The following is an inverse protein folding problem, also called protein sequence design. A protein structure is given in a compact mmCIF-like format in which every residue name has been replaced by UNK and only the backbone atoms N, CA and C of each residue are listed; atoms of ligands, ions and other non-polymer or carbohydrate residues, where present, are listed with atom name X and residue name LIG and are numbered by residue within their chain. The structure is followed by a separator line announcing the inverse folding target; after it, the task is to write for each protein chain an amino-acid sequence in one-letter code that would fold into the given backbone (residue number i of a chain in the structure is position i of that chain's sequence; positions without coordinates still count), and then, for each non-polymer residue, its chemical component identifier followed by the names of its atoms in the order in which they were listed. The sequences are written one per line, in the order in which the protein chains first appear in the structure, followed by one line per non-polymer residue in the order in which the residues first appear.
data_IF_280843461878
#
_entry.id   IF_280843461878
#
_cell.length_a   1.000
_cell.length_b   1.000
_cell.length_c   1.000
_cell.angle_alpha   90.00
_cell.angle_beta   90.00
_cell.angle_gamma   90.00
#
_symmetry.space_group_name_H-M   'P 1'
#
loop_
_entity.id
_entity.type
_entity.pdbx_description
1 polymer ?
#
# COMPACT_ATOMS: atom_id res chain seq x y z
N UNK A 1 -5.17 -8.12 29.46
CA UNK A 1 -3.51 -7.63 29.16
C UNK A 1 -2.98 -9.14 28.94
N UNK A 2 -2.93 -8.56 27.48
CA UNK A 2 -2.25 -10.33 27.06
C UNK A 2 -0.39 -9.52 27.06
N UNK A 3 0.14 -10.37 26.91
CA UNK A 3 1.44 -10.20 26.52
C UNK A 3 2.03 -10.96 25.69
N UNK A 4 2.63 -10.78 24.49
CA UNK A 4 3.25 -11.39 23.13
C UNK A 4 4.73 -11.56 23.44
N UNK A 5 5.57 -12.39 23.62
CA UNK A 5 6.95 -12.51 23.24
C UNK A 5 6.79 -13.02 21.18
N UNK A 6 7.76 -11.80 21.18
CA UNK A 6 8.25 -11.90 19.88
C UNK A 6 9.33 -11.58 19.25
N UNK A 7 10.04 -12.04 18.50
CA UNK A 7 11.33 -12.36 18.38
C UNK A 7 11.55 -11.59 16.67
N UNK A 8 12.33 -10.06 17.16
CA UNK A 8 12.75 -9.54 15.92
C UNK A 8 14.57 -9.02 15.84
N UNK A 9 14.92 -9.08 14.88
CA UNK A 9 16.45 -9.60 14.45
C UNK A 9 17.07 -10.52 15.35
N UNK A 10 16.58 -11.48 15.63
CA UNK A 10 17.32 -12.52 16.67
C UNK A 10 17.72 -12.03 18.02
N UNK A 11 16.04 -11.30 18.36
CA UNK A 11 16.38 -10.95 20.17
C UNK A 11 14.70 -11.24 20.71
N UNK A 12 14.65 -11.44 21.51
CA UNK A 12 13.10 -11.56 21.90
C UNK A 12 12.90 -9.96 22.62
N UNK A 13 11.59 -9.63 22.60
CA UNK A 13 10.74 -8.66 22.76
C UNK A 13 9.43 -8.97 23.21
N UNK A 14 9.01 -8.25 24.68
CA UNK A 14 7.74 -8.54 25.21
C UNK A 14 7.04 -7.06 24.93
N UNK A 15 5.81 -7.52 24.20
CA UNK A 15 5.19 -6.65 23.90
C UNK A 15 3.45 -6.71 24.26
N UNK A 16 2.99 -5.67 24.99
CA UNK A 16 1.53 -5.62 25.75
C UNK A 16 0.32 -5.44 24.13
N UNK A 17 -0.24 -6.44 24.47
CA UNK A 17 -1.59 -6.43 23.27
C UNK A 17 -3.05 -6.23 23.87
N UNK A 18 -3.79 -6.10 23.27
CA UNK A 18 -5.61 -6.58 23.58
C UNK A 18 -5.61 -7.84 23.65
N UNK A 19 -6.25 -8.56 24.66
CA UNK A 19 -7.23 -9.66 23.97
C UNK A 19 -7.93 -9.82 22.16
N UNK A 20 -7.58 -10.77 21.91
CA UNK A 20 -7.28 -10.88 20.18
C UNK A 20 -6.39 -10.60 19.32
N UNK A 21 -5.63 -9.41 19.78
CA UNK A 21 -5.18 -8.58 18.58
C UNK A 21 -3.35 -9.56 18.68
N UNK A 22 -3.41 -10.79 19.55
CA UNK A 22 -2.24 -11.21 19.30
C UNK A 22 -1.57 -12.15 18.10
N UNK A 23 -2.61 -12.13 17.60
CA UNK A 23 -1.92 -13.02 15.89
C UNK A 23 -1.86 -12.17 14.93
N UNK A 24 -2.38 -11.06 15.14
CA UNK A 24 -2.11 -9.79 14.34
C UNK A 24 -0.80 -9.25 14.76
N UNK A 25 -0.27 -9.21 16.08
CA UNK A 25 0.92 -8.49 16.62
C UNK A 25 2.52 -9.69 15.86
N UNK A 26 1.95 -10.83 16.49
CA UNK A 26 3.04 -11.81 15.80
C UNK A 26 2.86 -11.58 13.68
N UNK A 27 2.02 -11.43 13.57
CA UNK A 27 2.24 -10.86 11.69
C UNK A 27 2.92 -9.72 11.67
N UNK A 28 2.78 -8.72 12.47
CA UNK A 28 3.38 -7.28 12.09
C UNK A 28 5.29 -7.78 12.18
N UNK A 29 4.98 -8.43 13.66
CA UNK A 29 6.56 -8.90 13.74
C UNK A 29 7.55 -9.39 13.08
N UNK A 30 6.47 -11.04 12.49
CA UNK A 30 7.02 -11.76 11.17
C UNK A 30 7.64 -10.52 10.53
N UNK A 31 7.01 -9.42 9.74
CA UNK A 31 7.41 -8.44 8.54
C UNK A 31 8.51 -7.68 8.84
N UNK A 32 8.22 -7.16 10.50
CA UNK A 32 9.35 -6.76 10.47
C UNK A 32 10.82 -7.08 10.75
N UNK A 33 10.75 -8.63 11.38
CA UNK A 33 11.85 -9.15 11.13
C UNK A 33 12.30 -9.86 9.70
N UNK A 34 11.79 -9.81 8.97
CA UNK A 34 11.57 -10.13 7.42
C UNK A 34 12.69 -8.62 6.91
N UNK A 35 12.03 -7.98 6.71
CA UNK A 35 12.69 -6.55 6.72
C UNK A 35 14.11 -5.81 7.34
N UNK A 36 14.11 -6.18 8.45
CA UNK A 36 15.68 -6.84 9.10
C UNK A 36 16.51 -7.03 8.72
N UNK A 37 15.84 -8.38 8.22
CA UNK A 37 17.08 -9.05 7.26
C UNK A 37 17.32 -8.83 6.09
N UNK A 38 16.37 -7.87 5.48
CA UNK A 38 16.66 -7.60 4.28
C UNK A 38 17.47 -6.65 4.33
N UNK A 39 17.67 -5.63 5.44
CA UNK A 39 18.60 -4.52 5.57
C UNK A 39 19.58 -5.29 6.00
N UNK A 40 19.78 -6.53 6.19
CA UNK A 40 21.12 -7.05 6.75
C UNK A 40 22.55 -7.21 5.44
N UNK A 41 20.71 -7.86 4.34
CA UNK A 41 21.47 -8.29 3.44
C UNK A 41 22.35 -7.32 2.35
N UNK A 42 21.64 -6.01 2.34
CA UNK A 42 22.65 -5.09 1.49
C UNK A 42 23.29 -4.18 2.26
N UNK A 43 23.70 -4.25 3.37
CA UNK A 43 24.71 -3.53 3.90
C UNK A 43 25.52 -3.88 5.01
N UNK A 44 25.70 -5.49 5.10
CA UNK A 44 26.55 -6.59 5.81
C UNK A 44 26.38 -5.94 7.25
N UNK A 45 27.37 -6.12 8.09
CA UNK A 45 27.07 -6.53 9.53
C UNK A 45 26.63 -4.69 10.03
N UNK A 46 25.68 -4.87 10.53
CA UNK A 46 24.57 -3.64 11.12
C UNK A 46 24.83 -3.84 12.54
N UNK A 47 25.10 -2.66 13.95
CA UNK A 47 24.41 -2.67 14.43
C UNK A 47 22.92 -2.92 14.57
N UNK A 48 22.45 -3.62 16.15
CA UNK A 48 20.60 -3.70 16.16
C UNK A 48 20.00 -2.61 15.78
N UNK A 49 20.35 -1.43 16.23
CA UNK A 49 19.47 -0.20 16.38
C UNK A 49 19.44 0.57 14.94
N UNK A 50 20.36 0.23 13.94
CA UNK A 50 20.94 0.25 12.89
C UNK A 50 20.03 -0.17 12.03
N UNK A 51 19.99 -1.55 12.09
CA UNK A 51 19.57 -2.46 11.36
C UNK A 51 17.66 -2.46 11.17
N UNK A 52 16.99 -1.98 12.63
CA UNK A 52 15.81 -2.12 12.61
C UNK A 52 15.17 -0.36 12.30
N UNK A 53 16.34 0.50 12.04
CA UNK A 53 16.00 1.81 11.69
C UNK A 53 15.98 1.52 9.96
N UNK A 54 16.48 0.68 9.55
CA UNK A 54 16.98 0.51 7.81
C UNK A 54 14.92 -0.08 7.73
N UNK A 55 14.99 -1.42 8.32
CA UNK A 55 14.08 -2.02 8.54
C UNK A 55 12.45 -1.57 8.63
N UNK A 56 12.69 -0.13 9.40
CA UNK A 56 11.38 0.76 9.14
C UNK A 56 11.47 2.35 8.36
N UNK A 57 12.82 2.04 7.72
CA UNK A 57 12.65 2.92 6.45
C UNK A 57 12.06 1.93 5.15
N UNK A 58 12.21 0.91 5.53
CA UNK A 58 11.62 -0.02 3.95
C UNK A 58 10.60 -0.10 4.23
N UNK A 59 9.69 -0.22 5.09
CA UNK A 59 8.69 -0.66 5.70
C UNK A 59 7.65 0.74 5.37
N UNK A 60 7.87 1.95 5.49
CA UNK A 60 7.72 3.16 5.62
C UNK A 60 7.47 4.00 4.02
N UNK A 61 8.85 3.02 3.24
CA UNK A 61 8.73 3.37 1.59
C UNK A 61 7.54 2.43 1.12
N UNK A 62 7.29 1.18 1.61
CA UNK A 62 6.24 0.75 1.20
C UNK A 62 4.86 0.56 1.26
N UNK A 63 4.68 1.44 2.32
CA UNK A 63 3.95 2.31 2.74
C UNK A 63 3.59 3.73 1.96
N UNK A 64 4.46 4.12 1.95
CA UNK A 64 4.26 5.72 0.94
C UNK A 64 3.99 4.96 -0.77
N UNK A 65 4.73 4.27 -1.26
CA UNK A 65 4.74 3.18 -3.06
C UNK A 65 2.69 3.24 -2.91
N UNK A 66 2.58 2.41 -1.92
CA UNK A 66 1.17 2.08 -1.83
C UNK A 66 0.07 2.83 -1.09
N UNK A 67 0.35 3.88 -1.26
CA UNK A 67 -0.58 5.64 -0.56
C UNK A 67 -1.13 5.77 -2.26
N UNK A 68 -2.17 5.62 -2.64
CA UNK A 68 -2.98 6.42 -3.81
C UNK A 68 -2.57 7.33 -3.19
N UNK A 69 -2.41 8.30 -4.59
CA UNK A 69 -1.60 9.84 -5.27
C UNK A 69 -2.19 10.76 -4.40
N UNK A 70 -3.43 10.60 -4.19
CA UNK A 70 -4.69 11.30 -3.45
C UNK A 70 -4.66 11.76 -1.65
N UNK A 71 -3.78 10.72 -1.09
CA UNK A 71 -4.08 10.55 0.46
C UNK A 71 -2.73 10.91 1.65
N UNK A 72 -2.24 12.06 -0.06
CA UNK A 72 -0.94 13.40 1.11
C UNK A 72 -1.72 14.30 1.70
N UNK A 73 -2.75 13.69 2.33
CA UNK A 73 -3.28 14.89 3.32
C UNK A 73 -3.77 14.71 4.30
N UNK A 74 -3.78 14.21 5.30
CA UNK A 74 -3.87 13.72 6.48
C UNK A 74 -3.13 12.73 7.14
N UNK A 75 -2.12 14.08 7.63
CA UNK A 75 -1.04 13.31 9.22
C UNK A 75 -1.82 14.30 9.82
N UNK A 76 -2.65 15.25 9.94
CA UNK A 76 -3.64 15.51 11.11
C UNK A 76 -4.91 15.04 11.05
N UNK A 77 -4.97 13.96 12.48
CA UNK A 77 -6.58 13.87 12.82
C UNK A 77 -7.66 13.52 12.70
N UNK A 78 -8.41 12.75 12.79
CA UNK A 78 -9.53 12.14 13.29
C UNK A 78 -10.22 11.46 11.95
N UNK A 79 -10.73 10.38 12.80
CA UNK A 79 -11.33 9.50 11.22
C UNK A 79 -12.71 9.86 11.18
N UNK A 80 -13.39 10.21 9.30
CA UNK A 80 -14.89 10.34 9.63
C UNK A 80 -14.88 9.55 7.95
N UNK A 81 -15.93 8.75 8.25
CA UNK A 81 -16.02 7.91 7.01
C UNK A 81 -16.52 8.81 5.66
N UNK A 82 -15.83 8.49 4.79
CA UNK A 82 -15.63 9.41 3.17
C UNK A 82 -16.13 8.22 2.61
N UNK A 83 -17.52 8.46 2.24
CA UNK A 83 -17.48 8.07 0.83
C UNK A 83 -16.85 8.15 -0.34
N UNK A 84 -17.25 6.65 -1.02
CA UNK A 84 -16.49 6.62 -2.14
C UNK A 84 -16.06 7.55 -3.45
N UNK A 85 -15.16 8.13 -3.11
CA UNK A 85 -15.00 9.77 -4.00
C UNK A 85 -15.54 9.24 -5.67
N UNK A 86 -16.29 9.84 -5.96
CA UNK A 86 -16.86 9.92 -7.34
C UNK A 86 -15.62 9.78 -8.38
N UNK A 87 -15.32 9.06 -9.56
CA UNK A 87 -14.61 9.56 -10.26
C UNK A 87 -13.80 10.86 -10.93
N UNK A 88 -13.15 11.24 -11.18
CA UNK A 88 -12.46 12.71 -11.19
C UNK A 88 -13.33 13.24 -12.77
N UNK A 89 -14.06 14.14 -12.55
CA UNK A 89 -15.11 14.96 -13.77
C UNK A 89 -14.10 14.66 -14.83
N UNK A 90 -12.98 15.23 -14.88
CA UNK A 90 -12.26 15.15 -15.89
C UNK A 90 -11.92 14.01 -16.53
N UNK A 91 -11.22 12.76 -15.96
CA UNK A 91 -11.80 11.73 -16.39
C UNK A 91 -12.34 10.72 -17.03
N UNK A 92 -13.81 11.21 -16.61
CA UNK A 92 -14.89 11.14 -16.96
C UNK A 92 -15.31 11.63 -18.35
N UNK A 93 -15.28 12.89 -18.51
CA UNK A 93 -15.44 13.49 -19.65
C UNK A 93 -14.13 12.83 -20.69
N UNK A 94 -12.99 12.93 -20.78
CA UNK A 94 -12.06 12.27 -21.44
C UNK A 94 -12.58 10.35 -21.73
N UNK A 95 -13.37 9.56 -21.05
CA UNK A 95 -13.46 8.25 -21.44
C UNK A 95 -14.62 8.47 -22.06
N UNK A 96 -15.99 9.47 -21.38
CA UNK A 96 -16.70 9.86 -22.58
C UNK A 96 -16.59 9.99 -24.03
N UNK A 97 -15.70 11.04 -24.45
CA UNK A 97 -15.12 11.34 -25.78
C UNK A 97 -14.32 10.53 -26.48
N UNK A 98 -13.59 9.59 -26.02
CA UNK A 98 -12.88 8.46 -26.32
C UNK A 98 -14.15 7.11 -26.57
N UNK A 99 -14.59 6.87 -25.70
CA UNK A 99 -16.24 6.39 -25.86
C UNK A 99 -16.33 6.61 -27.45
N UNK A 100 -17.16 8.14 -28.07
CA UNK A 100 -18.20 8.69 -28.59
C UNK A 100 -16.83 8.17 -30.21
N UNK A 101 -15.65 8.49 -29.81
CA UNK A 101 -14.77 8.41 -31.10
C UNK A 101 -14.62 7.02 -31.59
N UNK A 102 -14.72 6.04 -30.87
CA UNK A 102 -14.82 4.57 -31.03
C UNK A 102 -15.96 4.08 -31.63
N UNK A 103 -16.95 4.43 -31.07
CA UNK A 103 -18.35 3.72 -31.67
C UNK A 103 -18.35 5.33 -33.26
N UNK A 104 -17.64 6.16 -33.31
CA UNK A 104 -17.88 6.55 -34.57
C UNK A 104 -17.14 5.89 -35.85
N UNK A 105 -15.80 5.59 -34.83
CA UNK A 105 -14.80 4.63 -35.85
C UNK A 105 -15.86 3.50 -36.37
N UNK A 106 -16.53 2.55 -35.60
CA UNK A 106 -17.16 1.62 -35.79
C UNK A 106 -17.76 1.29 -36.77
N UNK A 107 -18.84 2.68 -36.45
CA UNK A 107 -20.01 2.75 -37.70
C UNK A 107 -19.61 3.15 -39.01
N UNK A 108 -18.50 3.88 -39.06
CA UNK A 108 -17.75 3.51 -40.25
C UNK A 108 -17.15 2.47 -41.14
N UNK A 109 -16.81 1.79 -40.14
CA UNK A 109 -15.75 0.10 -40.76
C UNK A 109 -17.14 -0.75 -40.83
N UNK A 110 -18.29 -0.54 -40.47
CA UNK A 110 -19.86 -1.30 -40.60
C UNK A 110 -20.47 -0.92 -41.83
N UNK A 111 -20.34 0.40 -41.95
CA UNK A 111 -20.75 1.19 -43.72
C UNK A 111 -20.02 0.70 -44.80
N UNK A 112 -18.72 0.86 -44.55
CA UNK A 112 -17.59 0.14 -45.65
C UNK A 112 -17.54 -1.10 -45.57
N UNK A 113 -17.72 -2.22 -44.69
CA UNK A 113 -18.08 -3.43 -44.88
C UNK A 113 -19.26 -3.91 -45.43
N UNK A 114 -20.58 -2.56 -45.03
CA UNK A 114 -21.60 -3.19 -46.07
C UNK A 114 -21.83 -2.64 -47.42
N UNK A 115 -21.05 -1.84 -47.32
CA UNK A 115 -21.09 -1.23 -48.71
C UNK A 115 -19.80 -2.30 -50.33
N UNK A 116 -19.00 -3.00 -49.77
CA UNK A 116 -18.29 -4.16 -49.96
C UNK A 116 -18.77 -4.98 -50.31
#
# INVERSE_FOLDING_TARGET
MAEVDVIIAGRPYKVGCRDGEEEQLRAAARLVDAKSREALSGLGSLSEARQLLFAGLLLADQLIDNRPQGATASVASEPAPSAPAAPDPEIACRATRLAERLESLASSLEDEAARS
#
